data_IF_248109239441
#
_entry.id   IF_248109239441
#
_cell.length_a   1.000
_cell.length_b   1.000
_cell.length_c   1.000
_cell.angle_alpha   90.00
_cell.angle_beta   90.00
_cell.angle_gamma   90.00
#
_symmetry.space_group_name_H-M   'P 1'
#
loop_
_entity.id
_entity.type
_entity.pdbx_description
1 polymer ?
#
# COMPACT_ATOMS: atom_id res chain seq x y z
N UNK A 1 11.36 15.93 -44.58
CA UNK A 1 11.54 16.49 -43.19
C UNK A 1 10.75 16.06 -42.36
N UNK A 2 11.82 15.60 -41.48
CA UNK A 2 11.48 14.66 -40.40
C UNK A 2 10.94 15.40 -39.01
N UNK A 3 9.56 14.78 -38.54
CA UNK A 3 9.11 15.96 -37.42
C UNK A 3 9.56 15.57 -36.68
N UNK A 4 9.37 16.64 -35.83
CA UNK A 4 10.65 17.35 -34.56
C UNK A 4 9.52 16.60 -33.81
N UNK A 5 9.89 15.20 -33.21
CA UNK A 5 9.59 14.74 -31.94
C UNK A 5 9.52 15.62 -30.80
N UNK A 6 8.60 15.98 -30.20
CA UNK A 6 8.35 16.61 -29.09
C UNK A 6 9.18 15.92 -28.30
N UNK A 7 10.43 15.87 -27.78
CA UNK A 7 10.57 15.04 -26.34
C UNK A 7 10.20 15.81 -25.35
N UNK A 8 9.27 14.26 -25.28
CA UNK A 8 8.60 14.83 -23.70
C UNK A 8 9.83 14.95 -22.47
N UNK A 9 9.14 16.32 -21.49
CA UNK A 9 9.97 16.80 -20.63
C UNK A 9 9.21 16.91 -19.41
N UNK A 10 9.41 15.93 -18.15
CA UNK A 10 9.05 15.68 -17.16
C UNK A 10 10.20 17.13 -16.11
N UNK A 11 9.66 17.42 -15.20
CA UNK A 11 10.45 18.49 -14.50
C UNK A 11 11.15 17.73 -13.52
N UNK A 12 12.59 18.20 -13.27
CA UNK A 12 13.60 17.45 -12.19
C UNK A 12 12.87 17.76 -11.07
N UNK A 13 12.34 19.29 -10.61
CA UNK A 13 11.93 19.73 -9.38
C UNK A 13 10.65 18.27 -9.16
N UNK A 14 9.77 17.89 -10.33
CA UNK A 14 8.93 16.73 -10.04
C UNK A 14 9.41 15.53 -9.25
N UNK A 15 10.15 14.98 -10.17
CA UNK A 15 11.59 13.50 -9.66
C UNK A 15 11.86 13.89 -8.25
N UNK A 16 12.80 14.73 -7.88
CA UNK A 16 13.22 15.64 -6.12
C UNK A 16 11.48 15.50 -5.15
N UNK A 17 10.93 15.95 -5.64
CA UNK A 17 9.36 15.71 -4.97
C UNK A 17 8.71 14.12 -4.58
N UNK A 18 9.04 14.27 -5.42
CA UNK A 18 8.45 12.22 -6.02
C UNK A 18 9.28 11.55 -4.65
N UNK A 19 10.83 11.88 -5.05
CA UNK A 19 12.23 10.85 -4.45
C UNK A 19 11.50 11.13 -2.95
N UNK A 20 11.19 12.64 -2.39
CA UNK A 20 11.51 13.10 -1.19
C UNK A 20 10.02 11.98 -0.05
N UNK A 21 9.29 11.97 -0.90
CA UNK A 21 7.89 11.41 -0.48
C UNK A 21 8.38 9.69 -0.22
N UNK A 22 8.76 9.17 -1.42
CA UNK A 22 9.39 7.80 -0.76
C UNK A 22 10.69 7.72 0.06
N UNK A 23 11.15 8.53 -0.18
CA UNK A 23 12.93 8.49 1.07
C UNK A 23 11.86 8.20 2.67
N UNK A 24 10.46 9.21 2.68
CA UNK A 24 9.97 9.35 3.57
C UNK A 24 9.19 8.12 4.36
N UNK A 25 8.46 7.60 3.09
CA UNK A 25 7.33 6.21 2.72
C UNK A 25 8.35 5.05 3.47
N UNK A 26 9.73 5.18 3.25
CA UNK A 26 10.90 4.16 3.60
C UNK A 26 11.21 4.25 4.69
N UNK A 27 11.13 4.88 5.55
CA UNK A 27 11.58 5.76 6.57
C UNK A 27 10.78 5.35 7.71
N UNK A 28 9.34 5.67 7.41
CA UNK A 28 8.08 5.22 8.27
C UNK A 28 7.98 3.38 8.35
N UNK A 29 7.99 2.96 7.12
CA UNK A 29 8.16 1.47 6.53
C UNK A 29 9.35 1.02 8.10
N UNK A 30 10.75 1.39 7.90
CA UNK A 30 11.64 0.78 8.98
C UNK A 30 11.58 1.21 10.26
N UNK A 31 10.61 2.16 10.63
CA UNK A 31 9.68 2.04 11.78
C UNK A 31 9.42 1.24 12.19
N UNK A 32 8.42 1.04 11.75
CA UNK A 32 7.14 0.15 12.02
C UNK A 32 7.32 -1.23 11.71
N UNK A 33 8.49 -1.81 10.80
CA UNK A 33 8.65 -3.29 10.92
C UNK A 33 9.92 -3.27 12.15
N UNK A 34 10.38 -2.67 12.97
CA UNK A 34 11.06 -2.40 13.97
C UNK A 34 10.27 -2.48 15.06
N UNK A 35 9.35 -1.60 15.18
CA UNK A 35 8.33 -1.97 16.22
C UNK A 35 7.71 -3.07 16.61
N UNK A 36 6.77 -3.41 15.09
CA UNK A 36 6.46 -4.75 15.20
C UNK A 36 7.26 -5.78 15.72
N UNK A 37 8.63 -5.75 15.02
CA UNK A 37 9.60 -7.08 15.56
C UNK A 37 9.92 -6.95 16.87
N UNK A 38 9.70 -6.06 17.51
CA UNK A 38 9.48 -5.94 19.33
C UNK A 38 8.42 -6.09 19.84
N UNK A 39 7.36 -5.96 19.31
CA UNK A 39 5.96 -6.12 19.80
C UNK A 39 5.66 -7.92 19.72
N UNK A 40 5.89 -8.56 20.49
CA UNK A 40 5.87 -10.29 19.96
C UNK A 40 4.00 -10.41 20.41
N UNK A 41 3.30 -9.71 19.61
CA UNK A 41 1.73 -9.60 20.00
C UNK A 41 1.51 -11.19 19.13
N UNK A 42 2.13 -11.64 17.93
CA UNK A 42 1.37 -12.83 16.73
C UNK A 42 1.59 -14.07 17.28
N UNK A 43 1.26 -14.97 16.49
CA UNK A 43 1.65 -16.44 16.58
C UNK A 43 2.85 -16.84 16.66
N UNK A 44 3.08 -17.61 17.55
CA UNK A 44 4.72 -17.97 16.99
C UNK A 44 4.74 -19.61 16.11
N UNK A 45 5.36 -19.42 14.57
CA UNK A 45 5.74 -20.63 14.01
C UNK A 45 6.68 -21.43 14.05
N UNK A 46 6.29 -22.67 14.06
CA UNK A 46 7.18 -23.64 14.79
C UNK A 46 8.79 -23.54 13.74
N UNK A 47 9.68 -23.16 14.15
CA UNK A 47 10.90 -23.03 13.03
C UNK A 47 11.09 -21.71 12.47
N UNK A 48 10.38 -20.62 12.80
CA UNK A 48 10.14 -19.37 12.49
C UNK A 48 10.70 -18.89 13.84
N UNK A 49 11.63 -17.68 14.28
CA UNK A 49 12.12 -16.99 14.75
C UNK A 49 11.11 -15.81 15.26
N UNK A 50 10.25 -15.27 14.79
CA UNK A 50 9.36 -14.09 13.96
C UNK A 50 7.64 -15.02 14.66
N UNK A 51 7.06 -13.94 15.51
CA UNK A 51 5.81 -13.82 14.89
C UNK A 51 5.33 -13.60 13.78
N UNK A 52 4.20 -14.05 13.25
CA UNK A 52 4.05 -13.85 12.25
C UNK A 52 2.78 -12.80 12.29
N UNK A 53 3.14 -11.83 11.52
CA UNK A 53 1.96 -10.60 11.44
C UNK A 53 1.77 -10.38 10.25
N UNK A 54 0.30 -10.37 9.53
CA UNK A 54 -0.44 -9.82 8.40
C UNK A 54 0.45 -8.29 8.12
N UNK A 55 0.38 -7.27 8.96
CA UNK A 55 1.03 -6.47 9.44
C UNK A 55 2.57 -6.21 8.64
N UNK A 56 3.48 -7.09 9.17
CA UNK A 56 4.53 -7.02 8.79
C UNK A 56 5.15 -7.61 7.51
N UNK A 57 3.70 -8.79 6.99
CA UNK A 57 4.06 -8.75 5.32
C UNK A 57 3.45 -7.76 4.46
N UNK A 58 2.49 -7.24 4.82
CA UNK A 58 2.33 -5.55 3.90
C UNK A 58 3.46 -4.52 3.99
N UNK A 59 4.15 -4.44 5.59
CA UNK A 59 5.50 -3.47 5.13
C UNK A 59 6.76 -3.87 4.65
N UNK A 60 6.62 -5.41 4.35
CA UNK A 60 7.98 -5.66 3.38
C UNK A 60 7.58 -5.84 2.03
N UNK A 61 6.27 -5.58 1.49
CA UNK A 61 5.76 -5.71 0.25
C UNK A 61 5.71 -3.54 0.29
N UNK A 62 5.46 -3.17 1.09
CA UNK A 62 5.41 -1.26 0.99
C UNK A 62 7.42 -0.98 0.75
N UNK A 63 7.95 -1.60 1.39
CA UNK A 63 9.23 -1.37 2.01
C UNK A 63 10.22 -1.99 0.05
N UNK A 64 9.51 -3.58 -0.70
CA UNK A 64 9.87 -3.64 -1.91
C UNK A 64 9.60 -3.08 -3.22
N UNK A 65 8.01 -2.61 -2.98
CA UNK A 65 7.68 -1.60 -3.88
C UNK A 65 8.37 0.02 -3.83
N UNK A 66 8.56 0.45 -2.32
CA UNK A 66 8.82 1.81 -2.79
C UNK A 66 10.38 1.76 -3.00
N UNK A 67 11.33 0.63 -2.67
CA UNK A 67 12.60 0.65 -3.56
C UNK A 67 12.81 0.50 -4.94
N UNK A 68 11.81 -0.53 -5.35
CA UNK A 68 11.40 -0.75 -7.01
C UNK A 68 10.95 0.54 -7.31
N UNK A 69 10.49 1.71 -6.93
CA UNK A 69 9.76 2.97 -7.28
C UNK A 69 11.20 3.86 -7.05
N UNK A 70 11.65 3.93 -6.35
CA UNK A 70 12.77 4.78 -6.03
C UNK A 70 13.54 4.33 -7.46
N UNK A 71 14.27 2.87 -7.49
CA UNK A 71 14.99 2.43 -8.86
C UNK A 71 14.44 3.06 -9.99
N UNK A 72 13.18 3.03 -10.03
CA UNK A 72 12.39 3.16 -11.38
C UNK A 72 12.36 4.13 -11.54
N UNK A 73 12.33 5.48 -10.49
CA UNK A 73 12.76 7.02 -10.66
C UNK A 73 13.56 7.74 -11.68
N UNK A 74 14.96 6.75 -10.44
CA UNK A 74 16.44 7.48 -10.64
C UNK A 74 16.45 7.18 -12.27
N UNK A 75 16.16 5.25 -12.37
CA UNK A 75 16.88 5.41 -14.27
C UNK A 75 15.63 5.83 -15.22
N UNK A 76 14.75 6.31 -14.41
CA UNK A 76 14.06 7.29 -15.55
C UNK A 76 14.57 8.91 -16.09
N UNK A 77 15.73 8.93 -15.04
CA UNK A 77 16.24 10.50 -15.44
C UNK A 77 17.40 10.37 -17.14
N UNK A 78 17.50 11.04 -17.60
CA UNK A 78 18.49 10.88 -18.80
C UNK A 78 19.88 11.85 -18.39
N UNK A 79 20.31 11.26 -18.88
CA UNK A 79 22.22 11.85 -18.68
C UNK A 79 22.16 13.01 -19.23
N UNK A 80 20.91 13.99 -19.63
CA UNK A 80 21.18 15.26 -20.49
C UNK A 80 21.64 16.76 -19.71
N UNK A 81 22.34 17.57 -20.31
CA UNK A 81 22.53 19.08 -19.68
C UNK A 81 21.44 19.51 -19.21
N UNK A 82 19.80 18.84 -19.76
CA UNK A 82 18.89 19.60 -19.56
C UNK A 82 17.74 19.23 -18.51
N UNK A 83 18.62 18.09 -17.54
CA UNK A 83 17.49 17.07 -16.40
C UNK A 83 16.15 16.42 -16.86
N UNK A 84 15.65 16.49 -18.16
CA UNK A 84 14.40 16.20 -18.48
C UNK A 84 14.29 14.51 -17.93
N UNK A 85 13.58 14.17 -17.24
CA UNK A 85 12.70 13.02 -17.52
C UNK A 85 12.03 12.24 -18.93
N UNK A 86 12.62 11.14 -19.75
CA UNK A 86 11.80 11.07 -20.92
C UNK A 86 11.41 9.19 -20.82
N UNK A 87 11.66 8.57 -19.93
CA UNK A 87 11.74 7.45 -19.81
C UNK A 87 10.17 7.17 -19.26
N UNK A 88 9.11 6.35 -19.98
CA UNK A 88 7.96 5.63 -19.22
C UNK A 88 8.35 5.06 -18.14
N UNK A 89 9.21 4.47 -17.84
CA UNK A 89 9.61 4.12 -16.31
C UNK A 89 9.46 5.32 -15.25
N UNK A 90 9.35 6.01 -15.07
CA UNK A 90 8.90 7.39 -14.22
C UNK A 90 7.26 7.29 -14.05
N UNK A 91 6.10 7.09 -14.85
CA UNK A 91 5.13 6.74 -14.68
C UNK A 91 5.17 5.22 -13.86
N UNK A 92 5.74 4.07 -14.40
CA UNK A 92 5.92 2.86 -13.30
C UNK A 92 6.43 3.48 -11.92
N UNK A 93 7.49 4.29 -11.94
CA UNK A 93 7.88 4.38 -10.45
C UNK A 93 7.19 5.18 -9.80
N UNK A 94 5.96 6.10 -9.86
CA UNK A 94 5.05 6.51 -9.72
C UNK A 94 3.64 5.45 -9.12
N UNK A 95 3.27 4.71 -10.03
CA UNK A 95 2.78 3.72 -10.19
C UNK A 95 2.95 2.62 -8.78
N UNK A 96 4.48 2.50 -8.66
CA UNK A 96 4.67 1.60 -7.92
C UNK A 96 4.99 2.34 -6.59
N UNK A 97 5.42 3.74 -6.28
CA UNK A 97 5.47 4.46 -5.38
C UNK A 97 4.27 4.67 -4.28
N UNK A 98 2.81 4.46 -5.51
CA UNK A 98 1.09 4.50 -5.02
C UNK A 98 0.72 3.39 -4.22
N UNK A 99 1.38 2.34 -4.76
CA UNK A 99 1.12 1.16 -4.39
C UNK A 99 1.74 1.14 -3.21
N UNK A 100 3.23 1.15 -3.01
CA UNK A 100 3.86 0.47 -1.76
C UNK A 100 3.39 1.63 -0.50
N UNK A 101 2.78 2.93 -0.92
CA UNK A 101 2.33 3.63 0.18
C UNK A 101 0.67 3.12 0.51
N UNK A 102 0.53 3.09 -0.20
CA UNK A 102 -1.14 1.79 0.04
C UNK A 102 -1.44 0.80 0.91
N UNK A 103 0.21 -0.04 0.77
CA UNK A 103 0.19 -0.98 1.61
C UNK A 103 1.30 -0.65 2.98
N UNK A 104 1.73 0.22 2.96
CA UNK A 104 2.29 1.19 4.26
C UNK A 104 0.83 1.17 4.91
N UNK A 105 -0.38 1.75 4.36
CA UNK A 105 -1.51 2.42 5.04
C UNK A 105 -2.22 1.28 6.02
N UNK A 106 -2.29 0.13 5.03
CA UNK A 106 -2.57 -1.53 5.56
C UNK A 106 -1.82 -1.90 6.88
N UNK A 107 -1.14 -1.89 6.37
CA UNK A 107 -0.11 -2.21 7.74
C UNK A 107 0.31 -1.17 9.00
N UNK A 108 -0.04 -0.05 8.74
CA UNK A 108 -0.31 1.30 10.15
C UNK A 108 -1.30 1.28 10.78
N UNK A 109 -2.87 1.01 9.44
CA UNK A 109 -3.97 0.67 10.42
C UNK A 109 -4.45 -0.32 10.54
N UNK A 110 -4.70 -1.41 10.26
CA UNK A 110 -5.06 -2.57 10.31
C UNK A 110 -4.67 -3.37 11.72
N UNK A 111 -2.81 -2.96 12.88
CA UNK A 111 -3.16 -3.43 14.02
C UNK A 111 -4.02 -2.88 15.04
N UNK A 112 -3.68 -0.97 14.92
CA UNK A 112 -5.02 0.02 15.58
C UNK A 112 -6.36 -0.75 15.16
N UNK A 113 -6.83 -0.77 13.91
CA UNK A 113 -8.54 -1.17 13.85
C UNK A 113 -8.85 -2.64 14.50
N UNK A 114 -7.60 -3.71 14.45
CA UNK A 114 -7.63 -4.94 15.27
C UNK A 114 -8.08 -4.38 16.50
N UNK A 115 -7.15 -3.76 17.19
CA UNK A 115 -7.05 -3.24 18.97
C UNK A 115 -8.22 -3.03 19.34
N UNK A 116 -8.64 -1.89 18.88
CA UNK A 116 -10.14 -0.93 19.16
C UNK A 116 -11.45 -2.28 18.87
N UNK A 117 -11.15 -2.98 17.87
CA UNK A 117 -12.51 -3.62 17.61
C UNK A 117 -12.96 -4.81 18.66
N UNK A 118 -11.73 -5.48 19.37
CA UNK A 118 -11.32 -6.52 20.49
C UNK A 118 -12.12 -6.48 21.18
N UNK A 119 -11.00 -4.71 22.02
CA UNK A 119 -11.26 -4.59 23.40
C UNK A 119 -12.45 -4.33 24.02
N UNK A 120 -12.73 -4.84 25.16
CA UNK A 120 -14.17 -5.31 25.99
C UNK A 120 -14.06 -4.24 26.98
N UNK A 121 -14.73 -3.52 26.73
CA UNK A 121 -14.79 -1.94 27.79
C UNK A 121 -16.03 -2.17 29.37
N UNK A 122 -15.72 -1.94 30.51
CA UNK A 122 -16.96 -1.89 31.22
C UNK A 122 -17.82 -1.04 31.33
N UNK A 123 -17.94 -0.31 30.45
CA UNK A 123 -19.04 0.22 30.66
C UNK A 123 -19.90 0.73 29.03
N UNK A 124 -21.14 0.43 29.15
CA UNK A 124 -21.88 0.43 27.64
C UNK A 124 -21.32 2.52 26.65
N UNK A 125 -21.27 3.18 27.50
CA UNK A 125 -20.98 4.75 27.26
C UNK A 125 -19.32 4.42 26.54
N UNK A 126 -18.52 4.11 27.44
CA UNK A 126 -17.09 3.67 26.80
C UNK A 126 -17.46 2.99 25.38
N UNK A 127 -17.72 1.79 25.37
CA UNK A 127 -18.62 1.29 23.92
C UNK A 127 -18.89 1.84 23.31
N UNK A 128 -19.56 2.65 23.32
CA UNK A 128 -20.40 3.99 22.11
C UNK A 128 -19.00 5.09 21.94
N UNK A 129 -18.47 4.92 22.72
CA UNK A 129 -17.45 6.35 22.48
C UNK A 129 -16.14 5.44 21.37
N UNK A 130 -15.26 4.32 22.40
CA UNK A 130 -14.96 3.66 21.10
C UNK A 130 -14.94 3.23 19.59
N UNK A 131 -16.39 2.86 19.61
CA UNK A 131 -16.60 2.40 18.39
C UNK A 131 -17.02 3.94 17.58
N UNK A 132 -17.28 5.13 18.31
CA UNK A 132 -17.02 5.97 16.87
C UNK A 132 -15.46 6.43 16.92
N UNK A 133 -14.79 6.27 17.70
CA UNK A 133 -13.61 6.38 17.31
C UNK A 133 -12.79 5.51 16.31
N UNK A 134 -13.04 4.04 16.32
CA UNK A 134 -12.75 2.80 15.42
C UNK A 134 -13.57 3.35 13.57
N UNK A 135 -14.70 3.78 13.92
CA UNK A 135 -15.49 4.01 12.79
C UNK A 135 -15.16 5.29 11.97
N UNK A 136 -14.48 6.50 13.12
CA UNK A 136 -13.92 7.65 12.34
C UNK A 136 -12.32 7.17 11.92
N UNK A 137 -11.64 6.41 12.42
CA UNK A 137 -10.42 6.16 11.89
C UNK A 137 -10.68 4.96 11.07
N UNK A 138 -11.15 3.89 11.17
CA UNK A 138 -11.71 3.39 9.74
C UNK A 138 -12.08 4.01 7.72
N UNK A 139 -12.91 5.22 8.27
CA UNK A 139 -13.34 5.92 7.70
C UNK A 139 -11.62 6.42 6.88
N UNK A 140 -11.42 7.43 7.58
CA UNK A 140 -10.03 8.12 7.51
C UNK A 140 -8.86 7.02 6.55
N UNK A 141 -8.59 6.10 7.22
CA UNK A 141 -7.81 4.86 6.56
C UNK A 141 -8.16 4.42 5.23
N UNK A 142 -9.65 3.87 5.50
CA UNK A 142 -9.74 3.62 3.97
C UNK A 142 -10.06 4.59 2.78
N UNK A 143 -10.32 5.45 3.51
CA UNK A 143 -10.58 6.81 2.32
C UNK A 143 -8.42 7.31 2.09
N UNK A 144 -7.77 6.92 2.88
CA UNK A 144 -6.31 7.93 2.56
C UNK A 144 -5.79 6.44 1.93
N UNK A 145 -6.30 5.10 1.77
CA UNK A 145 -5.77 4.17 1.31
C UNK A 145 -6.50 3.51 -0.29
N UNK A 146 -7.89 4.18 -0.69
CA UNK A 146 -8.35 4.57 -1.68
C UNK A 146 -7.86 5.65 -2.50
N UNK A 147 -7.50 6.33 -1.97
CA UNK A 147 -6.69 7.81 -2.47
C UNK A 147 -5.34 7.29 -2.96
N UNK A 148 -4.32 6.35 -2.24
CA UNK A 148 -3.00 6.11 -2.27
C UNK A 148 -3.10 4.74 -3.98
N UNK A 149 -4.14 3.64 -3.75
CA UNK A 149 -4.21 2.31 -4.30
C UNK A 149 -5.29 2.87 -5.76
N UNK A 150 -6.04 3.53 -5.67
CA UNK A 150 -6.38 3.79 -7.04
C UNK A 150 -6.55 5.44 -7.57
N UNK A 151 -7.00 6.79 -6.99
CA UNK A 151 -6.67 8.44 -7.58
C UNK A 151 -5.43 8.00 -7.36
N UNK A 152 -4.46 8.39 -7.26
CA UNK A 152 -2.95 8.64 -7.57
C UNK A 152 -2.58 7.74 -8.88
N UNK A 153 -2.30 6.61 -8.94
CA UNK A 153 -2.49 5.33 -10.31
C UNK A 153 -3.35 5.96 -11.46
N UNK A 154 -4.36 6.20 -11.27
CA UNK A 154 -5.65 7.24 -12.51
C UNK A 154 -4.98 8.17 -12.10
N UNK A 155 -4.59 9.57 -11.58
CA UNK A 155 -3.99 10.81 -11.76
C UNK A 155 -2.17 10.78 -12.68
N UNK A 156 -1.52 9.70 -12.49
CA UNK A 156 -0.62 9.11 -12.77
C UNK A 156 -0.73 9.03 -14.06
N UNK A 157 -1.36 8.15 -14.56
CA UNK A 157 -1.98 7.86 -15.69
C UNK A 157 -2.49 8.99 -16.85
N UNK A 158 -3.54 9.49 -15.93
CA UNK A 158 -4.12 10.45 -17.40
C UNK A 158 -3.25 11.58 -17.62
N UNK A 159 -2.37 11.79 -16.44
CA UNK A 159 -1.42 13.18 -16.71
C UNK A 159 -0.03 12.58 -17.21
N UNK A 160 0.35 11.03 -17.85
CA UNK A 160 1.45 10.67 -18.42
C UNK A 160 1.39 11.46 -19.64
N UNK A 161 2.86 11.83 -20.01
CA UNK A 161 2.68 12.42 -21.53
C UNK A 161 3.26 11.10 -22.57
N UNK A 162 3.34 9.86 -21.96
CA UNK A 162 3.32 8.84 -23.02
C UNK A 162 2.21 8.81 -23.80
N UNK A 163 2.75 7.45 -25.08
CA UNK A 163 1.45 7.13 -26.12
C UNK A 163 0.80 6.21 -25.18
N UNK A 164 -0.54 6.15 -25.73
CA UNK A 164 -2.08 5.21 -24.97
C UNK A 164 -1.24 3.84 -24.87
N UNK A 165 -0.51 3.46 -25.78
CA UNK A 165 -0.22 1.70 -25.68
C UNK A 165 0.68 1.71 -24.22
N UNK A 166 1.55 2.57 -23.99
CA UNK A 166 1.95 2.47 -23.11
C UNK A 166 1.01 2.47 -21.46
N UNK A 167 0.60 3.43 -21.57
CA UNK A 167 -0.37 3.70 -20.40
C UNK A 167 -1.41 2.84 -20.28
N UNK A 168 -1.94 1.92 -20.91
CA UNK A 168 -2.70 0.66 -20.91
C UNK A 168 -1.94 -0.59 -20.23
N UNK A 169 -0.48 -0.61 -21.44
CA UNK A 169 0.37 -1.35 -20.49
C UNK A 169 0.80 -1.26 -19.30
N UNK A 170 0.89 0.21 -18.67
CA UNK A 170 1.51 0.53 -17.49
C UNK A 170 0.15 0.34 -16.41
N UNK A 171 -0.92 0.62 -16.57
CA UNK A 171 -2.01 0.55 -15.88
C UNK A 171 -2.79 -0.72 -15.55
N UNK A 172 -2.62 -1.85 -16.60
CA UNK A 172 -2.75 -3.31 -16.86
C UNK A 172 -1.85 -4.26 -15.84
N UNK A 173 -0.65 -3.78 -15.85
CA UNK A 173 0.30 -4.53 -15.07
C UNK A 173 0.09 -3.85 -13.54
N UNK A 174 -0.08 -2.53 -13.20
CA UNK A 174 -0.36 -2.55 -12.05
C UNK A 174 -1.83 -3.29 -11.06
N UNK A 175 -2.47 -3.13 -12.21
CA UNK A 175 -3.86 -3.78 -11.74
C UNK A 175 -2.96 -5.49 -11.17
N UNK A 176 -2.61 -6.22 -12.74
CA UNK A 176 -2.29 -7.10 -12.11
C UNK A 176 -0.96 -7.54 -10.94
N UNK A 177 -0.73 -6.31 -10.66
CA UNK A 177 0.51 -6.51 -9.63
C UNK A 177 -0.47 -6.49 -8.03
N UNK A 178 -1.57 -5.58 -8.56
CA UNK A 178 -2.32 -4.97 -7.09
C UNK A 178 -3.03 -6.13 -7.11
N UNK A 179 -3.32 -7.46 -7.68
CA UNK A 179 -4.34 -8.57 -7.40
C UNK A 179 -3.35 -9.62 -6.97
N UNK A 180 -2.02 -9.48 -7.39
CA UNK A 180 -1.24 -10.31 -6.53
C UNK A 180 -1.05 -10.44 -5.23
N UNK A 181 -0.33 -9.07 -5.27
CA UNK A 181 -0.33 -8.58 -3.98
C UNK A 181 -1.26 -9.03 -3.02
N UNK A 182 -2.39 -7.98 -3.06
CA UNK A 182 -3.62 -8.78 -2.44
C UNK A 182 -3.84 -9.96 -2.29
N UNK A 183 -3.63 -11.39 -3.14
CA UNK A 183 -3.67 -12.15 -3.09
C UNK A 183 -2.84 -12.73 -2.14
N UNK A 184 -1.37 -12.44 -1.58
CA UNK A 184 -0.69 -12.93 -0.78
C UNK A 184 -0.87 -12.49 0.43
N UNK A 185 -1.50 -11.30 0.25
CA UNK A 185 -1.57 -10.49 2.00
C UNK A 185 -3.10 -11.15 2.09
N UNK A 186 -3.89 -11.93 1.66
CA UNK A 186 -4.95 -12.37 2.40
C UNK A 186 -4.73 -14.30 2.38
N UNK A 187 -3.87 -14.95 1.76
CA UNK A 187 -2.94 -15.66 2.20
C UNK A 187 -2.42 -16.04 3.54
N UNK A 188 -1.25 -14.92 3.73
CA UNK A 188 -0.93 -14.28 4.98
C UNK A 188 -2.05 -13.97 6.18
N UNK A 189 -2.90 -13.35 5.98
CA UNK A 189 -4.25 -13.30 6.68
C UNK A 189 -4.57 -14.35 7.06
N UNK A 190 -5.08 -15.27 6.09
CA UNK A 190 -5.71 -17.12 6.41
C UNK A 190 -4.93 -17.25 7.45
N UNK A 191 -3.49 -17.47 6.88
CA UNK A 191 -2.74 -18.41 7.82
C UNK A 191 -2.80 -17.64 9.48
N UNK A 192 -2.37 -16.51 9.52
CA UNK A 192 -2.18 -15.86 10.69
C UNK A 192 -3.97 -16.10 11.36
N UNK A 193 -4.84 -16.51 11.32
CA UNK A 193 -6.02 -16.65 11.96
C UNK A 193 -5.98 -18.20 11.93
N UNK A 194 -5.56 -19.04 11.40
CA UNK A 194 -5.75 -20.60 11.26
C UNK A 194 -4.66 -20.73 12.41
N UNK A 195 -3.33 -19.78 13.05
CA UNK A 195 -2.49 -20.27 13.60
C UNK A 195 -3.41 -19.58 15.23
N UNK A 196 -3.71 -18.54 15.01
CA UNK A 196 -4.68 -17.96 16.24
C UNK A 196 -5.77 -18.94 16.70
N UNK A 197 -6.30 -20.26 15.98
CA UNK A 197 -7.27 -20.82 16.33
C UNK A 197 -8.61 -20.46 16.11
N UNK A 198 -8.78 -19.49 15.13
CA UNK A 198 -9.64 -18.14 14.71
C UNK A 198 -10.43 -19.29 13.51
N UNK A 199 -11.76 -19.35 13.29
CA UNK A 199 -12.63 -20.33 12.44
C UNK A 199 -12.43 -19.88 11.08
N UNK A 200 -11.99 -20.03 10.47
CA UNK A 200 -11.51 -19.81 8.69
C UNK A 200 -12.41 -19.92 7.65
N UNK A 201 -13.30 -18.94 7.24
CA UNK A 201 -13.97 -18.65 5.92
C UNK A 201 -13.32 -18.45 4.93
N UNK A 202 -13.40 -19.27 4.12
CA UNK A 202 -12.62 -19.32 2.66
C UNK A 202 -12.90 -17.46 2.18
N UNK A 203 -11.47 -16.48 2.40
CA UNK A 203 -12.62 -15.15 1.69
C UNK A 203 -11.99 -15.35 -0.10
N UNK A 204 -13.24 -14.76 -0.63
CA UNK A 204 -12.48 -14.73 -1.82
C UNK A 204 -11.61 -13.75 -2.24
N UNK A 205 -11.08 -14.08 -3.19
CA UNK A 205 -9.57 -12.84 -3.57
C UNK A 205 -10.11 -11.74 -4.21
N UNK A 206 -10.98 -11.44 -4.57
CA UNK A 206 -12.11 -9.96 -4.76
C UNK A 206 -12.14 -9.25 -3.53
N UNK A 207 -12.65 -10.19 -2.77
CA UNK A 207 -12.63 -9.36 -0.84
C UNK A 207 -11.45 -8.47 -0.78
N UNK A 208 -10.05 -8.97 -1.16
CA UNK A 208 -8.93 -9.03 -0.61
C UNK A 208 -8.68 -7.17 -1.62
N UNK A 209 -8.87 -7.42 -2.79
CA UNK A 209 -9.04 -6.39 -3.43
C UNK A 209 -9.49 -4.70 -2.87
N UNK A 210 -10.52 -5.26 -1.86
CA UNK A 210 -11.08 -3.79 -1.18
C UNK A 210 -10.82 -4.35 0.17
N UNK A 211 -9.44 -4.74 0.28
CA UNK A 211 -9.34 -5.41 1.92
C UNK A 211 -9.63 -3.93 3.07
N UNK A 212 -9.45 -2.82 2.77
CA UNK A 212 -9.36 -1.71 3.74
C UNK A 212 -11.18 -1.22 3.68
N UNK A 213 -11.85 -1.49 2.61
CA UNK A 213 -12.95 -0.54 2.57
C UNK A 213 -13.98 -1.78 3.21
N UNK A 214 -13.57 -2.65 4.18
CA UNK A 214 -14.03 -3.70 4.46
C UNK A 214 -13.82 -3.15 6.28
N UNK A 215 -13.34 -2.30 6.13
CA UNK A 215 -13.07 -1.94 8.01
C UNK A 215 -14.42 -0.67 8.03
N UNK A 216 -15.29 -0.61 6.75
CA UNK A 216 -16.46 0.29 6.97
C UNK A 216 -17.56 -0.70 7.06
N UNK A 217 -17.37 -1.77 7.14
CA UNK A 217 -18.30 -3.28 7.52
C UNK A 217 -17.99 -3.23 8.94
N UNK A 218 -19.88 -2.73 9.75
CA UNK A 218 -20.08 -2.80 10.97
C UNK A 218 -19.53 -4.52 11.79
N UNK A 219 -18.92 -4.58 12.46
CA UNK A 219 -18.39 -5.92 13.03
C UNK A 219 -19.17 -6.72 13.51
N UNK A 220 -20.77 -6.29 13.76
CA UNK A 220 -22.00 -7.18 13.63
C UNK A 220 -22.77 -7.66 12.93
N UNK A 221 -21.58 -7.81 11.74
CA UNK A 221 -22.22 -8.57 10.66
C UNK A 221 -21.24 -9.99 10.23
N UNK A 222 -20.30 -9.96 10.94
CA UNK A 222 -19.18 -11.02 10.85
C UNK A 222 -19.22 -12.22 11.70
#
# INVERSE_FOLDING_TARGET
MRAKESSVRIAVNTMRARLTALGFNITIITFQITQLSSERSGPVVPGFDGTLQTATIALHFALLLSVAAMVALLASSAMSGDGACDSPAFVAGDLLMFLGLSYTLVAFFQPLLTELSTRQLPTPQDTEKFQLLFRTISYMAAVTWALAAYVGPIVSLLRSPFGKVWNVALGVSYLLLMVMLAHFIGIAFELQLRLEHEYVSQWPVLQLFFLPLEWLIPVTTR
#
